data_IF_900204759253
#
_entry.id   IF_900204759253
#
_cell.length_a   1.000
_cell.length_b   1.000
_cell.length_c   1.000
_cell.angle_alpha   90.00
_cell.angle_beta   90.00
_cell.angle_gamma   90.00
#
_symmetry.space_group_name_H-M   'P 1'
#
loop_
_entity.id
_entity.type
_entity.pdbx_description
1 polymer ?
#
# COMPACT_ATOMS: atom_id res chain seq x y z
N UNK A 1 -5.13 16.56 1.23
CA UNK A 1 -5.08 15.33 0.77
C UNK A 1 -5.32 14.13 0.92
N UNK A 2 -6.27 13.16 -0.32
CA UNK A 2 -6.75 12.09 0.20
C UNK A 2 -5.69 11.19 -0.82
N UNK A 3 -5.69 9.55 0.26
CA UNK A 3 -4.59 8.61 -0.47
C UNK A 3 -5.15 8.07 -1.55
N UNK A 4 -4.66 7.67 -3.11
CA UNK A 4 -5.08 6.95 -3.89
C UNK A 4 -4.58 5.62 -3.42
N UNK A 5 -5.60 5.31 -3.09
CA UNK A 5 -5.45 3.06 -3.05
C UNK A 5 -5.74 2.69 -4.36
N UNK A 6 -6.32 2.47 -5.59
CA UNK A 6 -6.48 2.28 -6.75
C UNK A 6 -5.26 2.03 -7.20
N UNK A 7 -4.26 3.44 -7.36
CA UNK A 7 -3.16 2.88 -7.75
C UNK A 7 -2.05 2.28 -6.91
N UNK A 8 -2.09 2.46 -5.63
CA UNK A 8 -1.61 1.30 -4.75
C UNK A 8 -1.74 -0.16 -4.99
N UNK A 9 -3.02 -0.48 -5.39
CA UNK A 9 -3.45 -1.69 -5.85
C UNK A 9 -3.28 -2.30 -7.21
N UNK A 10 -3.01 -1.48 -8.03
CA UNK A 10 -2.09 -1.57 -9.39
C UNK A 10 -0.84 -1.42 -9.07
N UNK A 11 -0.32 -0.74 -8.34
CA UNK A 11 1.71 -1.13 -8.49
C UNK A 11 1.64 -2.46 -7.24
N UNK A 12 0.86 -2.66 -6.76
CA UNK A 12 1.32 -4.08 -5.82
C UNK A 12 1.17 -5.27 -6.75
N UNK A 13 0.19 -5.40 -7.89
CA UNK A 13 -0.22 -6.00 -9.12
C UNK A 13 1.08 -6.32 -10.19
N UNK A 14 1.80 -5.49 -10.06
CA UNK A 14 2.53 -4.91 -11.17
C UNK A 14 3.58 -5.61 -10.60
N UNK A 15 4.36 -5.30 -9.62
CA UNK A 15 5.09 -5.64 -8.63
C UNK A 15 5.14 -7.62 -8.55
N UNK A 16 3.92 -8.03 -9.29
CA UNK A 16 3.32 -9.87 -8.86
C UNK A 16 3.39 -10.21 -7.47
N UNK A 17 2.65 -8.67 -6.38
CA UNK A 17 2.97 -9.45 -4.95
C UNK A 17 1.67 -9.30 -4.85
N UNK A 18 0.82 -10.67 -3.92
CA UNK A 18 -0.35 -11.14 -3.58
C UNK A 18 -0.51 -9.82 -2.29
N UNK A 19 -1.77 -9.47 -2.00
CA UNK A 19 -2.21 -9.49 -0.54
C UNK A 19 -2.00 -10.17 0.97
N UNK A 20 -1.79 -11.34 0.55
CA UNK A 20 -0.65 -11.91 1.44
C UNK A 20 0.80 -11.72 1.63
N UNK A 21 1.26 -11.35 0.63
CA UNK A 21 2.75 -11.08 0.56
C UNK A 21 3.12 -9.53 1.30
N UNK A 22 2.02 -9.11 1.32
CA UNK A 22 2.62 -7.58 1.44
C UNK A 22 1.81 -7.47 3.31
N UNK A 23 0.95 -8.35 3.21
CA UNK A 23 0.27 -8.30 5.09
C UNK A 23 1.72 -9.22 5.76
N UNK A 24 1.97 -10.11 5.58
CA UNK A 24 2.97 -10.42 5.83
C UNK A 24 4.20 -9.83 5.93
N UNK A 25 4.89 -9.02 5.44
CA UNK A 25 5.75 -8.02 5.07
C UNK A 25 5.53 -7.06 6.43
N UNK A 26 3.99 -6.29 6.85
CA UNK A 26 3.62 -5.61 7.61
C UNK A 26 3.38 -6.42 8.72
N UNK A 27 3.44 -7.55 9.16
CA UNK A 27 3.15 -8.75 10.24
C UNK A 27 1.74 -8.28 10.52
N UNK A 28 0.75 -8.25 9.82
CA UNK A 28 -0.35 -8.21 10.33
C UNK A 28 -1.39 -9.20 9.56
N UNK A 29 -2.59 -9.31 9.51
CA UNK A 29 -3.44 -10.62 9.00
C UNK A 29 -3.82 -9.62 7.55
N UNK A 30 -4.16 -10.72 6.70
CA UNK A 30 -4.52 -10.77 5.57
C UNK A 30 -5.48 -10.02 4.98
N UNK A 31 -6.69 -10.16 5.94
CA UNK A 31 -7.77 -9.25 6.08
C UNK A 31 -7.73 -8.00 6.63
N UNK A 32 -6.93 -7.26 7.61
CA UNK A 32 -6.49 -6.15 7.82
C UNK A 32 -5.92 -5.49 6.33
N UNK A 33 -5.05 -6.00 5.56
CA UNK A 33 -3.96 -5.33 4.66
C UNK A 33 -5.28 -4.97 3.43
N UNK A 34 -6.50 -6.35 3.61
CA UNK A 34 -6.95 -6.30 2.52
C UNK A 34 -8.24 -5.03 2.47
N UNK A 35 -8.58 -4.45 3.96
CA UNK A 35 -9.38 -3.45 4.31
C UNK A 35 -8.94 -2.22 4.16
N UNK A 36 -7.50 -2.31 4.43
CA UNK A 36 -6.89 -1.07 3.85
C UNK A 36 -6.78 -0.81 2.58
N UNK A 37 -6.05 -1.57 1.80
CA UNK A 37 -5.92 -1.79 0.37
C UNK A 37 -7.12 -1.09 -0.50
N UNK A 38 -8.19 -1.53 0.68
CA UNK A 38 -9.53 -1.44 -0.26
C UNK A 38 -10.26 -0.13 0.31
N UNK A 39 -9.85 0.60 1.47
CA UNK A 39 -10.07 2.34 1.59
C UNK A 39 -11.02 2.10 3.05
N UNK A 40 -11.28 0.96 3.75
CA UNK A 40 -11.86 0.80 5.02
C UNK A 40 -11.48 1.46 5.89
N UNK A 41 -10.04 1.24 6.03
CA UNK A 41 -8.88 1.29 7.40
C UNK A 41 -7.83 2.18 6.87
N UNK A 42 -7.58 3.44 7.51
CA UNK A 42 -6.58 4.30 7.01
C UNK A 42 -5.23 3.38 7.43
N UNK A 43 -3.98 3.38 6.47
CA UNK A 43 -2.76 3.10 6.76
C UNK A 43 -1.92 3.85 7.15
N UNK A 44 -1.46 3.92 8.63
CA UNK A 44 -0.54 4.45 9.23
C UNK A 44 0.46 5.00 8.65
N UNK A 45 1.02 6.16 8.83
CA UNK A 45 2.30 6.68 7.86
C UNK A 45 3.40 5.94 7.95
N UNK A 46 3.55 4.83 9.03
CA UNK A 46 4.69 3.80 9.23
C UNK A 46 4.63 2.55 8.43
N UNK A 47 3.58 2.14 8.29
CA UNK A 47 2.75 0.63 7.35
C UNK A 47 3.24 1.32 6.13
N UNK A 48 2.27 2.70 5.47
CA UNK A 48 2.61 3.31 3.96
C UNK A 48 3.70 3.56 3.75
N UNK A 49 4.64 3.74 4.26
CA UNK A 49 6.18 3.60 4.03
C UNK A 49 7.04 2.23 3.93
N UNK A 50 6.15 1.70 4.65
CA UNK A 50 7.08 0.10 4.34
C UNK A 50 6.41 -0.51 3.30
N UNK A 51 5.02 -0.32 2.99
CA UNK A 51 4.14 -0.76 2.10
C UNK A 51 5.06 -0.22 0.76
N UNK A 52 5.13 1.18 0.68
CA UNK A 52 5.94 1.64 -0.38
C UNK A 52 7.28 1.23 -0.81
N UNK A 53 8.05 0.80 -0.18
CA UNK A 53 9.42 0.50 0.30
C UNK A 53 9.17 -1.08 -0.17
N UNK A 54 8.25 -1.91 0.09
CA UNK A 54 8.13 -3.52 -0.45
C UNK A 54 7.90 -3.29 -1.62
N UNK A 55 7.17 -2.43 -2.24
CA UNK A 55 6.83 -2.75 -3.35
C UNK A 55 7.26 -1.66 -4.60
N UNK A 56 8.65 -1.38 -4.14
CA UNK A 56 10.08 -0.67 -4.65
C UNK A 56 9.37 0.61 -5.36
N UNK A 57 8.64 1.08 -4.76
CA UNK A 57 8.28 2.61 -5.08
C UNK A 57 9.00 3.67 -4.83
N UNK A 58 9.68 4.29 -5.78
CA UNK A 58 10.56 5.11 -5.69
C UNK A 58 10.51 6.38 -4.88
N UNK A 59 11.07 7.06 -3.67
CA UNK A 59 10.89 8.45 -3.07
C UNK A 59 10.39 9.23 -4.08
N UNK A 60 10.90 9.66 -5.03
CA UNK A 60 9.82 10.40 -6.13
C UNK A 60 8.79 10.51 -6.10
N UNK A 61 8.36 9.30 -6.64
CA UNK A 61 6.94 9.11 -6.80
C UNK A 61 6.24 8.72 -6.13
N UNK A 62 6.47 8.73 -4.73
CA UNK A 62 5.36 8.91 -3.98
C UNK A 62 4.20 9.73 -3.75
N UNK A 63 4.68 11.00 -4.20
CA UNK A 63 3.74 12.12 -4.35
C UNK A 63 2.48 11.59 -5.08
N UNK A 64 2.74 11.02 -6.27
CA UNK A 64 1.70 10.35 -7.08
C UNK A 64 0.52 9.92 -6.32
N UNK A 65 0.86 9.03 -5.37
CA UNK A 65 -0.20 8.10 -4.73
C UNK A 65 -0.89 9.39 -3.32
N UNK A 66 -0.84 10.45 -3.40
CA UNK A 66 -1.83 11.42 -2.43
C UNK A 66 -2.06 12.89 -3.53
N UNK A 67 -3.81 12.48 -3.53
CA UNK A 67 -4.56 13.73 -4.35
C UNK A 67 -4.07 15.02 -3.53
N UNK A 68 -4.44 16.09 -3.95
CA UNK A 68 -4.47 17.88 -3.86
C UNK A 68 -5.70 17.61 -3.36
#
# INVERSE_FOLDING_TARGET
MLFDYNLLKEARKNEGKTKADVAAYLNIDRSSYSRKEDGLITFDVRELAKVMEFLNIPRSRRGEFFLE
#
